data_IF_475494248976
#
_entry.id   IF_475494248976
#
_cell.length_a   1.000
_cell.length_b   1.000
_cell.length_c   1.000
_cell.angle_alpha   90.00
_cell.angle_beta   90.00
_cell.angle_gamma   90.00
#
_symmetry.space_group_name_H-M   'P 1'
#
loop_
_entity.id
_entity.type
_entity.pdbx_description
1 polymer ?
#
# COMPACT_ATOMS: atom_id res chain seq x y z
N UNK A 1 -0.48 -22.56 10.05
CA UNK A 1 -0.98 -21.35 9.74
C UNK A 1 -2.23 -21.68 8.81
N UNK A 2 -3.08 -20.45 8.92
CA UNK A 2 -4.11 -20.52 8.59
C UNK A 2 -4.22 -20.55 6.50
N UNK A 3 -5.26 -20.64 6.21
CA UNK A 3 -5.37 -21.45 4.83
C UNK A 3 -5.08 -20.19 3.82
N UNK A 4 -4.94 -18.82 4.25
CA UNK A 4 -4.80 -17.79 3.51
C UNK A 4 -2.96 -16.64 3.51
N UNK A 5 -2.55 -17.84 3.62
CA UNK A 5 -1.03 -17.52 3.75
C UNK A 5 -0.61 -17.20 2.12
N UNK A 6 -0.13 -16.18 1.71
CA UNK A 6 0.52 -15.68 0.88
C UNK A 6 1.82 -15.20 0.80
N UNK A 7 2.79 -15.83 -0.07
CA UNK A 7 4.34 -15.04 0.31
C UNK A 7 4.37 -13.94 -0.34
N UNK A 8 5.42 -13.22 0.44
CA UNK A 8 6.01 -11.79 -0.45
C UNK A 8 5.84 -11.67 -1.39
N UNK A 9 6.27 -12.74 -2.89
CA UNK A 9 6.58 -12.44 -3.80
C UNK A 9 5.15 -12.23 -4.71
N UNK A 10 4.24 -13.15 -4.31
CA UNK A 10 3.04 -13.40 -4.68
C UNK A 10 2.21 -12.36 -4.56
N UNK A 11 2.66 -11.51 -3.43
CA UNK A 11 1.78 -10.16 -2.72
C UNK A 11 2.43 -9.00 -3.63
N UNK A 12 4.08 -8.63 -4.31
CA UNK A 12 4.47 -7.98 -4.75
C UNK A 12 4.42 -7.85 -6.24
N UNK A 13 3.93 -9.34 -7.17
CA UNK A 13 3.34 -9.15 -8.09
C UNK A 13 2.37 -8.97 -8.03
N UNK A 14 0.76 -9.25 -7.45
CA UNK A 14 0.14 -8.95 -7.39
C UNK A 14 -0.28 -7.38 -7.47
N UNK A 15 0.58 -6.79 -6.75
CA UNK A 15 0.23 -5.33 -6.64
C UNK A 15 0.66 -4.71 -8.15
N UNK A 16 2.01 -5.27 -8.97
CA UNK A 16 2.26 -4.59 -10.22
C UNK A 16 1.62 -5.16 -11.46
N UNK A 17 0.82 -6.11 -10.85
CA UNK A 17 0.03 -7.08 -11.84
C UNK A 17 -1.48 -5.81 -12.28
N UNK A 18 -1.59 -5.70 -11.18
CA UNK A 18 -2.86 -5.21 -10.54
C UNK A 18 -2.61 -3.23 -11.65
N UNK A 19 -1.70 -3.08 -11.25
CA UNK A 19 -1.13 -1.69 -11.79
C UNK A 19 -1.11 -1.78 -13.30
N UNK A 20 -0.43 -2.55 -13.97
CA UNK A 20 -0.22 -2.94 -15.57
C UNK A 20 -1.11 -3.30 -15.87
N UNK A 21 -2.93 -3.88 -15.27
CA UNK A 21 -3.98 -4.15 -16.15
C UNK A 21 -5.27 -2.97 -15.16
N UNK A 22 -4.78 -2.46 -14.37
CA UNK A 22 -5.85 -0.82 -14.33
C UNK A 22 -5.65 0.14 -15.37
N UNK A 23 -6.74 0.76 -15.92
CA UNK A 23 -6.89 1.70 -17.13
C UNK A 23 -5.95 3.05 -15.93
N UNK A 24 -6.47 3.07 -14.90
CA UNK A 24 -6.10 4.11 -14.48
C UNK A 24 -4.52 3.70 -13.23
N UNK A 25 -3.80 2.74 -13.89
CA UNK A 25 -2.88 2.18 -12.75
C UNK A 25 -3.18 2.01 -10.81
N UNK A 26 -1.90 2.62 -10.85
CA UNK A 26 -2.39 3.19 -8.88
C UNK A 26 -2.54 4.85 -8.68
N UNK A 27 -2.92 5.11 -9.76
CA UNK A 27 -3.48 6.99 -9.81
C UNK A 27 -4.44 6.78 -8.44
N UNK A 28 -4.03 7.72 -7.76
CA UNK A 28 -5.21 7.71 -6.29
C UNK A 28 -4.89 6.67 -5.14
N UNK A 29 -4.08 5.58 -5.67
CA UNK A 29 -4.24 4.24 -5.10
C UNK A 29 -3.71 4.59 -3.59
N UNK A 30 -4.54 3.58 -2.54
CA UNK A 30 -3.89 3.54 -1.07
C UNK A 30 -3.89 2.62 -0.85
N UNK A 31 -2.48 1.75 -0.82
CA UNK A 31 -2.11 0.40 -0.39
C UNK A 31 -1.60 0.18 1.34
N UNK A 32 -2.62 -0.47 1.54
CA UNK A 32 -2.79 -0.79 3.19
C UNK A 32 -2.23 -2.05 3.14
N UNK A 33 -0.95 -1.51 4.16
CA UNK A 33 -0.07 -3.03 4.56
C UNK A 33 -0.48 -3.16 6.28
N UNK A 34 -0.24 -4.06 6.45
CA UNK A 34 0.23 -4.37 8.23
C UNK A 34 1.21 -5.09 8.39
N UNK A 35 2.52 -4.27 9.24
CA UNK A 35 3.70 -4.97 9.11
C UNK A 35 3.84 -5.68 10.28
N UNK A 36 2.33 -6.09 11.09
CA UNK A 36 2.03 -6.94 11.73
C UNK A 36 2.22 -7.99 11.52
N UNK A 37 2.61 -9.22 11.18
CA UNK A 37 2.61 -10.73 11.34
C UNK A 37 2.62 -11.12 12.49
N UNK A 38 1.84 -12.42 12.14
CA UNK A 38 2.02 -13.40 12.82
C UNK A 38 3.60 -13.74 13.42
N UNK A 39 4.09 -13.98 14.19
CA UNK A 39 5.67 -14.43 15.05
C UNK A 39 6.69 -15.53 13.85
N UNK A 40 5.28 -16.55 13.70
CA UNK A 40 5.79 -17.73 12.65
C UNK A 40 5.51 -17.42 11.36
N UNK A 41 5.83 -15.95 10.56
CA UNK A 41 5.85 -15.68 9.31
C UNK A 41 7.07 -15.23 9.47
N UNK A 42 8.15 -16.34 8.39
CA UNK A 42 9.73 -16.06 8.36
C UNK A 42 9.46 -15.00 7.21
N UNK A 43 8.65 -15.13 5.68
CA UNK A 43 8.77 -14.24 4.65
C UNK A 43 7.91 -13.34 5.06
N UNK A 44 8.43 -11.98 5.69
CA UNK A 44 7.92 -11.14 5.99
C UNK A 44 7.70 -9.94 4.90
N UNK A 45 5.99 -9.44 4.09
CA UNK A 45 6.52 -8.67 2.90
C UNK A 45 6.95 -7.56 3.28
N UNK A 46 7.08 -6.75 4.53
CA UNK A 46 7.61 -5.56 4.72
C UNK A 46 8.96 -5.76 4.89
N UNK A 47 9.60 -6.72 4.46
CA UNK A 47 11.20 -6.58 3.84
C UNK A 47 11.39 -6.21 2.30
N UNK A 48 10.30 -6.81 1.58
CA UNK A 48 9.95 -6.14 0.11
C UNK A 48 9.74 -4.34 -0.20
N UNK A 49 9.34 -3.95 1.14
CA UNK A 49 8.85 -2.22 0.43
C UNK A 49 9.91 -1.92 0.04
N UNK A 50 11.44 -1.79 0.22
CA UNK A 50 12.41 -0.84 -0.47
C UNK A 50 12.06 -1.76 -1.76
N UNK A 51 12.37 -2.67 -2.37
CA UNK A 51 11.93 -3.04 -4.11
C UNK A 51 10.68 -2.79 -4.35
N UNK A 52 9.42 -2.62 -3.53
CA UNK A 52 8.48 -1.99 -4.17
C UNK A 52 8.42 -0.60 -4.34
N UNK A 53 8.60 0.17 -3.58
CA UNK A 53 9.20 1.64 -4.07
C UNK A 53 9.91 2.07 -4.70
N UNK A 54 11.18 1.66 -5.13
CA UNK A 54 11.81 1.67 -6.35
C UNK A 54 11.21 1.14 -7.74
N UNK A 55 10.35 0.29 -7.65
CA UNK A 55 9.64 -0.58 -9.03
C UNK A 55 8.63 0.88 -8.76
N UNK A 56 7.76 1.33 -8.15
CA UNK A 56 6.85 2.21 -8.63
C UNK A 56 7.29 3.49 -9.08
N UNK A 57 8.32 4.26 -8.23
CA UNK A 57 9.22 5.28 -8.52
C UNK A 57 9.54 5.27 -9.86
N UNK A 58 10.27 4.39 -10.63
CA UNK A 58 10.82 4.31 -11.52
C UNK A 58 9.30 4.23 -12.77
N UNK A 59 8.39 3.75 -12.11
CA UNK A 59 7.09 3.37 -12.73
C UNK A 59 6.16 5.45 -12.60
N UNK A 60 7.10 6.00 -12.37
CA UNK A 60 6.61 7.65 -12.67
C UNK A 60 5.67 7.86 -11.40
N UNK A 61 5.40 6.89 -10.16
CA UNK A 61 4.72 7.05 -9.15
C UNK A 61 5.03 8.47 -8.20
N UNK A 62 4.67 9.09 -7.66
CA UNK A 62 4.74 9.84 -6.43
C UNK A 62 3.99 9.32 -5.00
N UNK A 63 5.01 9.11 -3.92
CA UNK A 63 4.03 8.73 -2.45
C UNK A 63 3.57 10.18 -2.17
N UNK A 64 2.69 10.12 -1.71
CA UNK A 64 2.64 11.19 -0.96
C UNK A 64 1.57 10.89 0.09
N UNK A 65 1.75 11.77 1.02
CA UNK A 65 0.89 11.35 2.81
C UNK A 65 -0.52 11.50 2.43
N UNK A 66 -0.94 10.81 3.49
CA UNK A 66 -2.79 10.59 3.41
C UNK A 66 -3.45 11.69 3.90
N UNK A 67 -3.31 12.87 4.14
CA UNK A 67 -3.03 13.94 3.92
C UNK A 67 -3.16 15.11 2.84
N UNK A 68 -2.25 14.89 1.78
CA UNK A 68 -1.63 15.51 0.95
C UNK A 68 -3.18 14.69 -0.08
N UNK A 69 -3.60 13.09 -0.16
CA UNK A 69 -4.16 12.68 -1.07
C UNK A 69 -5.50 12.97 -1.06
N UNK A 70 -5.87 13.30 0.64
CA UNK A 70 -7.59 13.25 0.75
C UNK A 70 -7.26 15.04 2.01
N UNK A 71 -7.16 16.22 1.10
CA UNK A 71 -7.31 17.28 1.98
C UNK A 71 -8.16 18.10 2.55
N UNK A 72 -9.50 16.91 2.28
CA UNK A 72 -10.87 18.10 2.65
C UNK A 72 -11.31 17.23 3.92
N UNK A 73 -10.38 15.73 4.50
CA UNK A 73 -10.62 15.23 5.94
C UNK A 73 -10.23 15.80 7.47
N UNK A 74 -9.29 16.59 7.23
CA UNK A 74 -9.48 18.02 8.08
C UNK A 74 -10.51 18.71 8.70
N UNK A 75 -10.97 19.29 7.29
CA UNK A 75 -12.03 20.36 6.79
C UNK A 75 -13.49 20.29 7.64
N UNK A 76 -13.53 18.89 7.51
CA UNK A 76 -15.66 18.38 7.56
C UNK A 76 -15.06 17.82 9.72
N UNK A 77 -14.39 17.92 10.02
CA UNK A 77 -14.24 17.43 11.64
C UNK A 77 -14.29 18.48 12.76
N UNK A 78 -13.82 19.90 12.32
CA UNK A 78 -14.09 21.01 13.23
C UNK A 78 -15.43 21.22 13.53
N UNK A 79 -16.25 20.63 13.60
CA UNK A 79 -17.84 20.58 14.34
C UNK A 79 -17.88 19.87 15.35
N UNK A 80 -17.09 19.89 16.07
CA UNK A 80 -17.54 19.56 17.71
C UNK A 80 -16.56 20.32 18.70
N UNK A 81 -17.15 22.06 18.83
CA UNK A 81 -16.63 22.22 20.07
C UNK A 81 -17.34 21.22 21.38
N UNK A 82 -15.76 21.57 22.65
CA UNK A 82 -16.63 21.16 23.62
C UNK A 82 -17.46 21.71 24.07
#
# INVERSE_FOLDING_TARGET
MGNQYVDSRTIFNSIVSYEENSLSGLNGFILLIHIGTDPRRADKFYLYLSELIKELKSRGYRFVRINELLPLWGKVGMGVKK
#
